data_IF_069212138270
#
_entry.id   IF_069212138270
#
_cell.length_a   1.000
_cell.length_b   1.000
_cell.length_c   1.000
_cell.angle_alpha   90.00
_cell.angle_beta   90.00
_cell.angle_gamma   90.00
#
_symmetry.space_group_name_H-M   'P 1'
#
loop_
_entity.id
_entity.type
_entity.pdbx_description
1 polymer ?
#
# COMPACT_ATOMS: atom_id res chain seq x y z
N UNK A 1 -12.79 4.67 0.53
CA UNK A 1 -12.47 4.41 -1.13
C UNK A 1 -11.44 3.54 -1.13
N UNK A 2 -11.24 2.96 -2.29
CA UNK A 2 -10.22 2.09 -2.47
C UNK A 2 -8.84 2.74 -2.75
N UNK A 3 -7.61 2.58 -1.88
CA UNK A 3 -6.49 3.38 -1.83
C UNK A 3 -5.44 2.51 -2.14
N UNK A 4 -4.83 3.05 -3.27
CA UNK A 4 -3.17 1.71 -3.48
C UNK A 4 -2.26 2.95 -2.65
N UNK A 5 -1.06 2.61 -2.39
CA UNK A 5 -0.07 3.17 -1.24
C UNK A 5 1.14 2.57 -1.96
N UNK A 6 2.12 3.39 -2.49
CA UNK A 6 3.34 2.08 -2.78
C UNK A 6 4.32 2.92 -2.11
N UNK A 7 5.57 2.50 -1.48
CA UNK A 7 6.44 2.61 -0.17
C UNK A 7 5.63 2.23 0.72
N UNK A 8 4.48 1.93 1.56
CA UNK A 8 3.87 1.91 2.29
C UNK A 8 4.73 1.25 3.04
N UNK A 9 5.56 0.60 3.28
CA UNK A 9 6.42 -0.35 4.79
C UNK A 9 7.85 0.75 4.86
N UNK A 10 7.75 2.19 4.48
CA UNK A 10 8.78 3.17 4.70
C UNK A 10 8.12 3.99 5.59
N UNK A 11 8.89 5.23 6.31
CA UNK A 11 8.35 5.69 7.73
C UNK A 11 7.14 6.19 7.59
N UNK A 12 7.15 7.41 6.10
CA UNK A 12 5.78 8.12 5.71
C UNK A 12 4.77 7.20 5.15
N UNK A 13 5.59 6.61 4.49
CA UNK A 13 4.29 5.53 3.91
C UNK A 13 3.51 4.42 5.02
N UNK A 14 4.03 4.21 5.95
CA UNK A 14 2.82 3.36 7.23
C UNK A 14 2.27 4.83 7.87
N UNK A 15 3.11 5.81 8.21
CA UNK A 15 2.21 6.92 8.87
C UNK A 15 0.51 6.99 7.85
N UNK A 16 1.22 7.23 6.68
CA UNK A 16 0.28 7.54 5.49
C UNK A 16 -1.13 6.06 5.96
N UNK A 17 -0.84 5.39 5.42
CA UNK A 17 -1.98 3.77 5.72
C UNK A 17 -2.26 3.81 6.88
N UNK A 18 -1.22 3.87 8.00
CA UNK A 18 -2.89 4.36 9.67
C UNK A 18 -3.45 5.44 9.30
N UNK A 19 -3.40 6.37 8.83
CA UNK A 19 -3.85 7.77 8.62
C UNK A 19 -5.34 7.22 7.74
N UNK A 20 -5.12 6.74 6.61
CA UNK A 20 -5.64 6.01 5.94
C UNK A 20 -6.64 5.53 6.38
N UNK A 21 -6.75 4.09 7.18
CA UNK A 21 -7.63 3.46 7.34
C UNK A 21 -8.37 3.99 8.92
N UNK A 22 -8.05 4.28 9.44
CA UNK A 22 -8.39 5.54 10.68
C UNK A 22 -9.35 6.79 10.05
N UNK A 23 -9.55 7.27 8.50
CA UNK A 23 -10.44 7.44 7.79
C UNK A 23 -11.65 7.22 7.12
N UNK A 24 -11.43 5.42 7.28
CA UNK A 24 -12.07 4.65 7.00
C UNK A 24 -12.15 4.14 5.24
N UNK A 25 -10.92 4.26 4.78
CA UNK A 25 -10.33 3.91 3.39
C UNK A 25 -10.30 2.28 3.75
N UNK A 26 -10.31 1.99 2.59
CA UNK A 26 -9.88 0.69 2.22
C UNK A 26 -8.35 0.53 1.62
N UNK A 27 -7.11 0.13 1.87
CA UNK A 27 -6.05 0.23 2.04
C UNK A 27 -5.77 -0.77 1.69
N UNK A 28 -4.81 -0.89 -0.06
CA UNK A 28 -3.74 -1.88 -0.57
C UNK A 28 -2.42 -1.32 -0.57
N UNK A 29 -1.87 -1.72 -0.16
CA UNK A 29 -0.57 -1.45 -0.37
C UNK A 29 0.70 -2.44 -1.17
N UNK A 30 0.99 -2.07 -2.06
CA UNK A 30 1.83 -2.65 -2.87
C UNK A 30 3.84 -2.82 -2.49
N UNK A 31 4.25 -3.74 -1.98
CA UNK A 31 5.53 -3.86 -1.17
C UNK A 31 6.39 -5.20 -2.04
N UNK A 32 7.14 -5.08 -1.74
CA UNK A 32 8.21 -6.04 -2.65
C UNK A 32 8.43 -7.33 -1.24
N UNK A 33 8.86 -8.54 -1.82
CA UNK A 33 8.63 -9.83 -0.91
C UNK A 33 9.80 -9.62 0.10
N UNK A 34 11.13 -8.42 -0.30
CA UNK A 34 12.19 -8.35 0.91
C UNK A 34 11.53 -7.35 1.54
N UNK A 35 10.73 -6.77 1.20
CA UNK A 35 10.44 -5.58 2.73
C UNK A 35 9.72 -6.00 3.98
N UNK A 36 10.47 -5.19 4.99
CA UNK A 36 9.52 -5.22 6.20
C UNK A 36 8.38 -4.47 6.39
N UNK A 37 7.79 -4.94 6.76
CA UNK A 37 6.28 -4.97 7.33
C UNK A 37 5.86 -4.64 9.00
N UNK A 38 6.88 -4.70 9.56
CA UNK A 38 6.68 -4.20 10.96
C UNK A 38 6.03 -3.51 11.56
N UNK A 39 5.75 -2.03 10.65
CA UNK A 39 5.43 -1.05 10.88
C UNK A 39 3.65 -0.74 10.24
N UNK A 40 3.06 -2.27 9.54
CA UNK A 40 2.13 -2.37 9.24
C UNK A 40 1.22 -3.82 9.90
N UNK A 41 1.78 -4.51 10.71
CA UNK A 41 1.38 -5.38 11.13
C UNK A 41 0.39 -5.45 12.40
N UNK A 42 0.19 -3.67 12.94
CA UNK A 42 -1.07 -3.48 13.54
C UNK A 42 -2.54 -2.83 12.56
N UNK A 43 -2.43 -2.90 11.65
CA UNK A 43 -3.50 -2.70 10.07
C UNK A 43 -4.12 -3.33 9.69
N UNK A 44 -5.21 -3.28 9.36
CA UNK A 44 -5.89 -3.62 8.34
C UNK A 44 -5.63 -3.76 6.44
N UNK A 45 -4.11 -3.72 6.36
CA UNK A 45 -3.74 -3.35 5.05
C UNK A 45 -3.77 -4.38 4.58
N UNK A 46 -4.64 -4.17 3.33
CA UNK A 46 -4.21 -5.22 2.42
C UNK A 46 -3.15 -5.53 1.83
N UNK A 47 -1.77 -6.31 1.89
CA UNK A 47 -0.81 -6.63 1.07
C UNK A 47 -0.51 -7.15 -0.49
N UNK A 48 -0.47 -5.99 -1.33
CA UNK A 48 0.09 -6.86 -2.44
C UNK A 48 1.48 -6.94 -2.52
N UNK A 49 1.63 -7.79 -3.16
CA UNK A 49 3.67 -8.42 -2.99
C UNK A 49 3.64 -8.16 -4.55
N UNK A 50 4.62 -7.01 -4.87
CA UNK A 50 5.09 -6.95 -6.65
C UNK A 50 6.22 -5.75 -5.97
N UNK A 51 6.30 -5.29 -7.42
CA UNK A 51 7.62 -4.32 -7.75
C UNK A 51 7.41 -3.02 -8.12
N UNK A 52 7.04 -1.92 -8.06
CA UNK A 52 6.34 -0.82 -8.71
C UNK A 52 7.31 -0.44 -10.16
N UNK A 53 8.71 -0.94 -10.15
CA UNK A 53 9.30 -0.79 -11.28
C UNK A 53 8.81 -1.87 -12.40
N UNK A 54 7.61 -2.78 -11.71
CA UNK A 54 7.29 -4.20 -13.09
C UNK A 54 6.20 -3.34 -13.24
N UNK A 55 5.85 -3.24 -14.42
CA UNK A 55 4.42 -2.89 -15.03
C UNK A 55 2.97 -3.49 -14.93
N UNK A 56 3.53 -4.76 -14.59
CA UNK A 56 2.35 -5.77 -14.67
C UNK A 56 2.01 -5.95 -12.76
N UNK A 57 2.79 -5.67 -12.28
CA UNK A 57 2.71 -5.50 -10.54
C UNK A 57 1.92 -4.20 -10.16
N UNK A 58 2.36 -3.04 -10.91
CA UNK A 58 1.65 -1.71 -10.82
C UNK A 58 -0.25 -1.48 -11.46
N UNK A 59 -0.13 -2.93 -12.66
CA UNK A 59 -1.35 -2.52 -12.93
C UNK A 59 -2.36 -3.40 -12.25
N UNK A 60 -2.06 -4.53 -11.76
CA UNK A 60 -2.36 -5.76 -10.62
C UNK A 60 -3.45 -4.81 -9.67
N UNK A 61 -1.60 -4.09 -8.87
CA UNK A 61 -1.79 -3.51 -7.03
C UNK A 61 -2.87 -2.46 -7.86
N UNK A 62 -2.89 -1.66 -8.96
CA UNK A 62 -4.35 -0.66 -9.09
C UNK A 62 -5.30 -0.95 -9.20
N UNK A 63 -5.56 -2.32 -9.74
CA UNK A 63 -7.16 -2.41 -9.71
C UNK A 63 -8.31 -2.03 -9.03
N UNK A 64 -9.03 -1.44 -9.56
CA UNK A 64 -10.32 -0.95 -8.50
C UNK A 64 -9.96 0.23 -7.59
N UNK A 65 -8.44 0.74 -7.37
CA UNK A 65 -8.30 1.39 -6.36
C UNK A 65 -8.77 3.02 -7.26
N UNK A 66 -9.16 3.75 -6.09
CA UNK A 66 -9.85 5.26 -7.04
C UNK A 66 -8.64 6.38 -6.58
N UNK A 67 -8.11 5.73 -5.80
CA UNK A 67 -6.74 7.01 -5.31
C UNK A 67 -5.31 5.65 -5.53
N UNK A 68 -4.37 6.64 -5.93
CA UNK A 68 -2.98 5.91 -5.85
C UNK A 68 -1.95 7.05 -4.93
N UNK A 69 -1.28 6.48 -3.91
CA UNK A 69 -0.39 7.40 -3.20
C UNK A 69 0.93 7.05 -3.76
N UNK A 70 2.04 7.35 -4.29
CA UNK A 70 3.15 6.91 -4.62
C UNK A 70 4.39 7.78 -3.79
N UNK A 71 5.08 7.22 -3.00
CA UNK A 71 6.03 7.13 -1.99
C UNK A 71 7.31 6.71 -2.39
#
# INVERSE_FOLDING_TARGET
MKTLVTGATGFTGSHLVKRLIKEGHAVKALIRKSSKIDFLKDTDVELFYGDVTDRHSVFNAAEGAEWVFHI
#
